data_IF_871577251803
#
_entry.id   IF_871577251803
#
_cell.length_a   1.000
_cell.length_b   1.000
_cell.length_c   1.000
_cell.angle_alpha   90.00
_cell.angle_beta   90.00
_cell.angle_gamma   90.00
#
_symmetry.space_group_name_H-M   'P 1'
#
loop_
_entity.id
_entity.type
_entity.pdbx_description
1 polymer ?
#
# COMPACT_ATOMS: atom_id res chain seq x y z
N UNK A 1 -20.00 29.89 -8.65
CA UNK A 1 -19.33 29.42 -9.11
C UNK A 1 -17.77 29.54 -8.54
N UNK A 2 -17.05 28.64 -7.39
CA UNK A 2 -15.70 28.61 -7.93
C UNK A 2 -14.20 28.98 -9.03
N UNK A 3 -13.96 29.66 -9.69
CA UNK A 3 -13.69 29.83 -10.64
C UNK A 3 -14.14 29.24 -12.10
N UNK A 4 -15.15 29.65 -12.21
CA UNK A 4 -16.04 29.72 -13.47
C UNK A 4 -16.08 28.03 -14.44
N UNK A 5 -16.24 26.92 -13.37
CA UNK A 5 -16.78 25.98 -14.09
C UNK A 5 -17.77 25.44 -13.31
N UNK A 6 -18.72 24.59 -13.47
CA UNK A 6 -19.94 24.21 -13.67
C UNK A 6 -19.75 23.01 -12.16
N UNK A 7 -20.50 23.18 -11.59
CA UNK A 7 -20.94 21.85 -10.20
C UNK A 7 -20.55 20.50 -10.38
N UNK A 8 -21.28 20.42 -11.79
CA UNK A 8 -20.95 18.69 -12.27
C UNK A 8 -19.47 18.33 -12.54
N UNK A 9 -18.60 19.71 -12.77
CA UNK A 9 -17.37 19.61 -13.45
C UNK A 9 -16.62 19.29 -12.28
N UNK A 10 -16.72 19.85 -10.99
CA UNK A 10 -16.13 19.96 -9.73
C UNK A 10 -16.74 18.85 -9.07
N UNK A 11 -17.26 17.72 -9.15
CA UNK A 11 -18.11 16.66 -8.62
C UNK A 11 -17.23 15.31 -9.70
N UNK A 12 -16.89 15.36 -11.08
CA UNK A 12 -16.52 14.63 -11.76
C UNK A 12 -14.91 14.30 -11.45
N UNK A 13 -14.66 15.79 -11.16
CA UNK A 13 -13.30 15.17 -10.70
C UNK A 13 -13.04 14.82 -9.24
N UNK A 14 -13.58 15.52 -8.13
CA UNK A 14 -13.67 14.99 -7.11
C UNK A 14 -13.69 13.18 -7.27
N UNK A 15 -14.84 12.92 -7.64
CA UNK A 15 -15.21 11.49 -7.58
C UNK A 15 -13.91 10.56 -8.48
N UNK A 16 -13.16 11.27 -9.60
CA UNK A 16 -12.51 10.83 -10.47
C UNK A 16 -11.42 10.96 -9.13
N UNK A 17 -10.91 11.82 -8.49
CA UNK A 17 -9.78 11.56 -7.56
C UNK A 17 -9.83 10.45 -6.48
N UNK A 18 -11.10 10.51 -6.04
CA UNK A 18 -11.35 9.36 -5.13
C UNK A 18 -10.81 7.79 -5.81
N UNK A 19 -11.82 7.37 -6.89
CA UNK A 19 -11.60 6.90 -8.06
C UNK A 19 -10.20 6.40 -8.22
N UNK A 20 -9.35 6.96 -8.54
CA UNK A 20 -8.22 7.16 -8.49
C UNK A 20 -7.05 6.78 -7.17
N UNK A 21 -7.58 6.79 -6.31
CA UNK A 21 -6.82 6.45 -4.92
C UNK A 21 -7.03 5.12 -4.69
N UNK A 22 -8.61 4.47 -4.77
CA UNK A 22 -9.06 3.53 -4.56
C UNK A 22 -8.08 2.60 -5.38
N UNK A 23 -8.34 2.97 -7.25
CA UNK A 23 -7.51 2.00 -8.07
C UNK A 23 -6.39 2.20 -7.86
N UNK A 24 -5.14 2.57 -6.94
CA UNK A 24 -3.90 2.43 -6.47
C UNK A 24 -3.43 1.63 -5.65
N UNK A 25 -4.73 2.56 -4.08
CA UNK A 25 -4.47 1.08 -2.93
C UNK A 25 -5.03 -0.19 -3.69
N UNK A 26 -5.70 -0.57 -4.45
CA UNK A 26 -6.24 -1.87 -5.51
C UNK A 26 -4.74 -2.79 -5.89
N UNK A 27 -4.40 -1.75 -7.02
CA UNK A 27 -3.03 -2.31 -7.43
C UNK A 27 -1.71 -2.56 -7.11
N UNK A 28 -1.43 -1.96 -5.18
CA UNK A 28 -0.40 -2.35 -4.91
C UNK A 28 -0.93 -3.64 -4.20
N UNK A 29 -1.56 -3.87 -3.47
CA UNK A 29 -2.35 -4.86 -3.16
C UNK A 29 -2.33 -6.64 -4.00
N UNK A 30 -2.12 -5.94 -5.15
CA UNK A 30 -2.59 -6.79 -6.31
C UNK A 30 -1.17 -7.52 -6.95
N UNK A 31 -0.45 -6.24 -7.04
CA UNK A 31 1.11 -6.36 -7.53
C UNK A 31 2.24 -6.57 -6.50
N UNK A 32 2.08 -6.16 -5.08
CA UNK A 32 2.79 -6.48 -4.42
C UNK A 32 2.64 -7.95 -3.01
N UNK A 33 0.98 -7.78 -3.24
CA UNK A 33 0.70 -9.19 -2.32
C UNK A 33 0.96 -8.60 -0.93
N UNK A 34 0.89 -7.42 0.29
CA UNK A 34 1.22 -7.45 1.18
C UNK A 34 0.70 -8.08 2.13
N UNK A 35 1.40 -8.83 3.08
CA UNK A 35 1.44 -9.21 4.25
C UNK A 35 0.63 -8.32 5.20
N UNK A 36 -0.88 -8.18 5.54
CA UNK A 36 -1.48 -7.42 5.84
C UNK A 36 -1.66 -7.93 7.64
N UNK A 37 -1.11 -9.00 8.12
CA UNK A 37 -1.46 -10.03 9.40
C UNK A 37 -0.72 -8.68 9.65
N UNK A 38 -1.19 -8.62 11.21
CA UNK A 38 -0.60 -7.70 12.18
C UNK A 38 -0.76 -8.80 13.41
N UNK A 39 0.84 -9.39 14.03
CA UNK A 39 1.30 -10.72 15.29
C UNK A 39 0.42 -9.52 15.87
N UNK A 40 -0.52 -10.57 17.23
CA UNK A 40 -0.79 -9.87 18.39
C UNK A 40 0.38 -9.44 19.36
N UNK A 41 1.62 -10.35 19.54
CA UNK A 41 2.80 -9.32 20.17
C UNK A 41 3.57 -8.53 19.17
N UNK A 42 4.01 -7.04 19.31
CA UNK A 42 4.44 -6.30 18.90
C UNK A 42 6.16 -7.04 18.91
N UNK A 43 6.76 -7.06 17.53
CA UNK A 43 8.07 -7.50 17.56
C UNK A 43 8.59 -6.71 18.40
N UNK A 44 9.97 -7.12 18.86
CA UNK A 44 11.09 -6.62 19.35
C UNK A 44 11.65 -5.53 18.70
N UNK A 45 11.95 -4.46 19.57
CA UNK A 45 13.09 -3.34 18.43
C UNK A 45 13.62 -4.14 17.74
N UNK A 46 13.80 -3.77 16.61
CA UNK A 46 15.13 -4.29 15.98
C UNK A 46 14.76 -5.80 15.25
N UNK A 47 13.89 -6.33 15.59
CA UNK A 47 12.91 -7.61 14.94
C UNK A 47 11.62 -7.32 13.72
N UNK A 48 11.55 -6.40 13.70
CA UNK A 48 10.89 -6.43 12.16
C UNK A 48 11.21 -6.48 11.13
N UNK A 49 10.62 -7.78 10.61
CA UNK A 49 10.88 -7.80 9.38
C UNK A 49 10.08 -7.46 8.29
N UNK A 50 10.82 -6.19 8.19
CA UNK A 50 10.32 -5.85 6.73
C UNK A 50 10.74 -5.72 5.09
N UNK A 51 10.34 -7.07 5.17
CA UNK A 51 10.57 -8.56 3.96
C UNK A 51 9.43 -7.87 2.83
N UNK A 52 9.76 -7.20 1.48
CA UNK A 52 9.21 -7.36 0.75
C UNK A 52 8.41 -9.10 0.04
N UNK A 53 7.11 -9.27 0.70
CA UNK A 53 6.70 -10.21 0.26
C UNK A 53 6.47 -10.95 -1.17
N UNK A 54 8.02 -11.96 -1.54
CA UNK A 54 8.90 -12.32 -2.39
C UNK A 54 10.22 -12.16 -2.85
N UNK A 55 11.12 -11.18 -1.82
CA UNK A 55 12.22 -10.75 -2.02
C UNK A 55 12.96 -11.17 -0.66
N UNK A 56 13.97 -12.44 -1.01
CA UNK A 56 14.34 -12.72 0.21
C UNK A 56 15.76 -11.98 0.39
N UNK A 57 15.83 -11.68 1.88
CA UNK A 57 17.22 -11.05 1.69
C UNK A 57 18.51 -12.32 1.40
N UNK A 58 19.31 -12.45 0.34
CA UNK A 58 19.99 -13.12 0.85
C UNK A 58 20.94 -13.43 1.88
N UNK A 59 20.96 -12.90 3.26
CA UNK A 59 21.74 -12.72 4.29
C UNK A 59 21.11 -13.60 5.22
N UNK A 60 19.61 -14.26 5.02
CA UNK A 60 19.11 -14.05 6.22
C UNK A 60 18.98 -16.78 5.78
N UNK A 61 19.47 -17.08 4.54
CA UNK A 61 19.31 -17.95 4.53
C UNK A 61 20.68 -18.86 5.11
N UNK A 62 21.30 -17.33 4.74
CA UNK A 62 23.28 -18.31 5.42
C UNK A 62 23.32 -18.45 6.89
N UNK A 63 22.21 -18.20 7.51
CA UNK A 63 22.52 -18.42 9.26
C UNK A 63 21.42 -20.04 9.42
N UNK A 64 21.15 -20.46 8.58
CA UNK A 64 20.62 -21.88 8.88
C UNK A 64 21.13 -23.10 7.67
N UNK A 65 22.39 -22.86 7.37
CA UNK A 65 23.14 -24.24 7.51
C UNK A 65 24.15 -24.74 8.65
#
# INVERSE_FOLDING_TARGET
MPAGVSWPTYLRMFTASIAAMFAGAQAVHMYYRPDLTIPEVPPKPGELRTELLGLKHPDVDRQKQ
#
